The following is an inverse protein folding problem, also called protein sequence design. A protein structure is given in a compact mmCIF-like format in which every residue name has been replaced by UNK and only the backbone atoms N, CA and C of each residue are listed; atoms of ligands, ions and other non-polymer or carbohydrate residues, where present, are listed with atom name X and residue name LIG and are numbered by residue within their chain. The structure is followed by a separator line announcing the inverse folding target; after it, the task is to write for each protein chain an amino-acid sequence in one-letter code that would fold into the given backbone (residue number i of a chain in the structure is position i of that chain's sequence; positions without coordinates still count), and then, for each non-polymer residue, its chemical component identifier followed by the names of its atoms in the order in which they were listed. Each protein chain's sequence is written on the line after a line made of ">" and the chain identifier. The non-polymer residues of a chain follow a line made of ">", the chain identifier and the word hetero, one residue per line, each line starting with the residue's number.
data_IF_864386791536
#
_entry.id   IF_864386791536
#
_cell.length_a   1.000
_cell.length_b   1.000
_cell.length_c   1.000
_cell.angle_alpha   90.00
_cell.angle_beta   90.00
_cell.angle_gamma   90.00
#
_symmetry.space_group_name_H-M   'P 1'
#
loop_
_entity.id
_entity.type
_entity.pdbx_description
1 polymer ?
#
# COMPACT_ATOMS: atom_id res chain seq x y z
N UNK A 1 -15.31 43.83 -42.62
CA UNK A 1 -15.76 42.60 -42.55
C UNK A 1 -16.60 42.09 -43.78
N UNK A 2 -16.51 42.62 -44.80
CA UNK A 2 -17.08 41.48 -45.74
C UNK A 2 -16.07 41.07 -46.68
N UNK A 3 -14.91 41.85 -46.47
CA UNK A 3 -13.52 41.14 -47.22
C UNK A 3 -13.48 39.52 -46.48
N UNK A 4 -13.63 39.75 -45.65
CA UNK A 4 -12.62 38.37 -44.46
C UNK A 4 -13.77 37.37 -44.51
N UNK A 5 -15.26 37.58 -44.84
CA UNK A 5 -15.88 36.98 -45.19
C UNK A 5 -16.36 36.08 -46.79
N UNK A 6 -15.62 36.89 -47.80
CA UNK A 6 -15.08 36.31 -48.70
C UNK A 6 -13.94 35.30 -49.08
N UNK A 7 -13.00 36.06 -47.81
CA UNK A 7 -11.57 34.99 -47.72
C UNK A 7 -12.02 33.27 -47.06
N UNK A 8 -12.98 33.69 -46.25
CA UNK A 8 -13.71 32.49 -45.92
C UNK A 8 -14.86 31.75 -46.75
N UNK A 9 -15.44 32.15 -47.19
CA UNK A 9 -15.74 31.27 -48.01
C UNK A 9 -15.27 30.90 -49.32
N UNK A 10 -13.96 31.12 -49.78
CA UNK A 10 -13.03 30.60 -50.83
C UNK A 10 -12.48 29.25 -50.18
N UNK A 11 -12.50 29.07 -48.34
CA UNK A 11 -11.39 28.61 -47.85
C UNK A 11 -12.77 26.80 -48.02
N UNK A 12 -11.55 25.76 -48.39
CA UNK A 12 -12.70 24.43 -48.26
C UNK A 12 -12.71 24.17 -46.91
N UNK A 13 -13.89 23.51 -46.51
CA UNK A 13 -14.56 22.93 -45.33
C UNK A 13 -13.52 21.64 -44.45
N UNK A 14 -12.44 21.58 -45.42
CA UNK A 14 -11.21 20.03 -45.02
C UNK A 14 -10.40 20.75 -43.82
N UNK A 15 -10.02 21.75 -43.95
CA UNK A 15 -8.90 22.59 -42.78
C UNK A 15 -9.67 22.56 -41.86
N UNK A 16 -11.16 22.67 -41.62
CA UNK A 16 -11.54 23.13 -40.35
C UNK A 16 -12.39 22.08 -39.92
N UNK A 17 -12.73 21.11 -40.79
CA UNK A 17 -12.89 19.37 -40.33
C UNK A 17 -11.86 18.69 -39.32
N UNK A 18 -10.37 19.03 -40.21
CA UNK A 18 -9.11 18.41 -39.47
C UNK A 18 -9.22 19.39 -38.40
N UNK A 19 -9.03 20.51 -38.77
CA UNK A 19 -8.86 20.79 -37.00
C UNK A 19 -9.73 20.43 -36.00
N UNK A 20 -10.83 20.37 -35.74
CA UNK A 20 -11.92 19.63 -35.20
C UNK A 20 -11.38 18.34 -34.26
N UNK A 21 -11.05 17.92 -35.48
CA UNK A 21 -10.98 16.14 -35.20
C UNK A 21 -9.33 15.98 -34.69
N UNK A 22 -8.33 16.61 -34.95
CA UNK A 22 -7.21 17.22 -34.13
C UNK A 22 -7.36 17.24 -32.83
N UNK A 23 -8.43 18.76 -32.31
CA UNK A 23 -9.01 19.22 -32.04
C UNK A 23 -9.60 18.28 -30.83
N UNK A 24 -10.17 17.42 -31.26
CA UNK A 24 -11.13 16.46 -30.16
C UNK A 24 -9.84 15.05 -29.80
N UNK A 25 -9.42 14.58 -30.91
CA UNK A 25 -8.66 13.28 -30.27
C UNK A 25 -7.86 13.81 -29.62
N UNK A 26 -6.78 14.98 -29.52
CA UNK A 26 -5.57 15.32 -28.58
C UNK A 26 -6.52 15.98 -27.30
N UNK A 27 -7.17 15.87 -27.10
CA UNK A 27 -8.43 16.10 -25.77
C UNK A 27 -8.55 14.97 -24.99
N UNK A 28 -9.19 13.75 -26.28
CA UNK A 28 -9.48 12.80 -25.36
C UNK A 28 -8.83 11.56 -25.12
N UNK A 29 -7.12 11.86 -25.76
CA UNK A 29 -5.64 11.31 -25.39
C UNK A 29 -5.20 11.87 -24.11
N UNK A 30 -5.47 13.17 -23.77
CA UNK A 30 -4.84 13.96 -22.59
C UNK A 30 -5.85 13.37 -21.28
N UNK A 31 -7.49 13.52 -21.65
CA UNK A 31 -7.62 12.91 -20.45
C UNK A 31 -7.72 11.49 -20.31
N UNK A 32 -7.33 10.45 -21.04
CA UNK A 32 -7.10 8.96 -20.96
C UNK A 32 -5.57 8.85 -20.05
N UNK A 33 -4.80 9.52 -20.78
CA UNK A 33 -3.33 9.80 -20.43
C UNK A 33 -3.13 10.40 -18.85
N UNK A 34 -4.09 11.07 -18.22
CA UNK A 34 -4.00 11.85 -17.16
C UNK A 34 -4.40 10.62 -16.22
N UNK A 35 -6.15 10.01 -16.27
CA UNK A 35 -6.34 9.12 -15.77
C UNK A 35 -4.99 7.81 -15.44
N UNK A 36 -4.45 7.73 -16.23
CA UNK A 36 -3.44 6.26 -16.36
C UNK A 36 -2.15 6.67 -15.76
N UNK A 37 -1.77 8.07 -15.85
CA UNK A 37 -1.25 8.74 -15.09
C UNK A 37 -1.15 8.78 -13.67
N UNK A 38 -2.31 9.33 -13.53
CA UNK A 38 -2.78 9.14 -11.75
C UNK A 38 -2.53 8.00 -11.23
N UNK A 39 -3.52 7.21 -12.30
CA UNK A 39 -3.52 5.94 -11.32
C UNK A 39 -1.98 5.13 -11.05
N UNK A 40 -0.79 5.24 -11.81
CA UNK A 40 0.78 4.85 -11.87
C UNK A 40 0.87 5.87 -10.87
N UNK A 41 0.49 7.04 -10.28
CA UNK A 41 1.40 8.01 -9.55
C UNK A 41 0.96 7.22 -7.78
N UNK A 42 -0.43 6.91 -7.90
CA UNK A 42 -1.21 6.83 -6.99
C UNK A 42 -0.70 5.31 -6.38
N UNK A 43 -0.40 4.16 -7.33
CA UNK A 43 0.20 2.84 -6.81
C UNK A 43 1.50 3.13 -6.54
N UNK A 44 2.39 4.35 -7.20
CA UNK A 44 4.04 4.49 -6.59
C UNK A 44 3.73 4.86 -4.79
N UNK A 45 2.74 5.14 -4.59
CA UNK A 45 2.36 6.20 -3.35
C UNK A 45 1.70 4.86 -2.47
N UNK A 46 0.62 4.20 -3.22
CA UNK A 46 -0.26 3.51 -2.46
C UNK A 46 0.85 2.14 -1.87
N UNK A 47 1.77 2.51 -0.68
CA UNK A 47 2.65 1.62 -0.04
C UNK A 47 1.70 0.90 1.19
N UNK A 48 0.44 0.44 0.74
CA UNK A 48 -0.38 0.35 1.84
C UNK A 48 -1.04 -1.24 2.38
N UNK A 49 -0.36 -2.21 2.45
CA UNK A 49 -1.14 -3.56 3.01
C UNK A 49 -0.30 -4.05 4.05
N UNK A 50 0.82 -3.30 4.42
CA UNK A 50 2.10 -3.11 5.86
C UNK A 50 1.95 -1.17 6.14
N UNK A 51 1.13 -1.55 6.80
CA UNK A 51 1.27 0.11 7.93
C UNK A 51 2.18 -0.56 8.85
N UNK A 52 3.05 -1.40 8.85
CA UNK A 52 4.35 -1.65 9.85
C UNK A 52 4.84 -0.37 11.03
N UNK A 53 4.77 0.63 10.27
CA UNK A 53 5.35 1.83 10.91
C UNK A 53 4.14 2.19 12.05
N UNK A 54 2.95 1.80 11.92
CA UNK A 54 1.76 2.38 12.29
C UNK A 54 1.54 0.84 13.60
N UNK A 55 1.49 -0.37 12.71
CA UNK A 55 0.92 -1.26 13.36
C UNK A 55 2.24 -2.44 14.54
N UNK A 56 2.99 -1.60 14.80
CA UNK A 56 4.16 -2.30 15.31
C UNK A 56 3.76 -1.88 16.98
N UNK A 57 3.09 -3.20 17.53
CA UNK A 57 2.91 -2.64 18.88
C UNK A 57 4.43 -2.63 19.82
N UNK A 58 4.38 -1.98 20.99
CA UNK A 58 4.94 -1.87 22.35
C UNK A 58 5.04 -3.62 23.02
N UNK A 59 6.30 -3.98 22.65
CA UNK A 59 6.51 -5.49 23.28
C UNK A 59 7.28 -5.58 25.06
N UNK A 60 6.90 -6.30 25.79
CA UNK A 60 7.28 -6.15 26.62
C UNK A 60 9.11 -6.28 26.86
N UNK A 61 9.80 -5.03 27.21
CA UNK A 61 11.24 -5.24 27.45
C UNK A 61 12.05 -5.46 28.33
N UNK A 62 11.14 -5.25 29.50
CA UNK A 62 11.97 -6.07 31.15
C UNK A 62 11.89 -7.68 30.75
N UNK A 63 12.87 -8.22 31.97
CA UNK A 63 13.27 -9.45 31.98
C UNK A 63 12.43 -9.64 33.16
N UNK A 64 11.55 -10.27 33.51
CA UNK A 64 10.25 -10.73 34.69
C UNK A 64 10.68 -12.25 35.24
N UNK A 65 11.71 -12.36 36.34
CA UNK A 65 11.94 -13.58 36.60
C UNK A 65 11.01 -14.01 37.58
N UNK A 66 10.81 -15.68 37.84
CA UNK A 66 10.11 -16.14 39.18
C UNK A 66 10.73 -17.74 38.91
N UNK A 67 10.36 -18.24 39.92
CA UNK A 67 10.67 -19.49 40.39
C UNK A 67 10.46 -20.64 39.14
N UNK A 68 9.06 -20.32 38.30
CA UNK A 68 8.92 -20.74 37.04
C UNK A 68 8.43 -19.95 35.43
N UNK A 69 9.26 -18.75 35.76
CA UNK A 69 9.22 -17.50 34.57
C UNK A 69 10.63 -18.68 33.29
N UNK A 70 10.29 -18.74 32.28
CA UNK A 70 11.02 -18.85 31.44
C UNK A 70 10.87 -17.63 30.39
N UNK A 71 12.11 -17.32 30.11
CA UNK A 71 12.73 -15.86 29.63
C UNK A 71 13.12 -15.73 28.30
N UNK A 72 12.62 -15.56 27.21
CA UNK A 72 12.95 -15.83 25.73
C UNK A 72 13.90 -14.49 25.16
N UNK A 73 15.08 -14.42 24.95
CA UNK A 73 15.55 -13.18 24.18
C UNK A 73 14.86 -12.99 22.54
N UNK A 74 13.88 -11.82 22.50
CA UNK A 74 13.79 -11.64 20.98
C UNK A 74 14.24 -10.45 21.09
N UNK A 75 14.06 -10.16 19.89
CA UNK A 75 14.03 -8.53 18.88
C UNK A 75 12.87 -8.18 18.42
N UNK A 76 12.29 -6.91 18.51
CA UNK A 76 11.08 -6.02 18.09
C UNK A 76 11.32 -5.07 17.02
N UNK A 77 10.75 -4.23 15.93
CA UNK A 77 10.71 -3.29 15.19
C UNK A 77 9.30 -2.62 15.73
N UNK A 78 9.66 -1.47 16.57
CA UNK A 78 8.71 0.15 16.80
C UNK A 78 9.29 1.17 16.19
N UNK A 79 8.22 1.21 14.82
CA UNK A 79 8.43 2.68 14.09
C UNK A 79 9.69 2.54 13.18
N UNK A 80 10.32 1.37 12.86
CA UNK A 80 11.52 1.64 12.23
C UNK A 80 12.65 1.45 13.07
N UNK A 81 13.03 1.08 14.44
CA UNK A 81 13.77 0.90 15.59
C UNK A 81 13.83 -0.73 16.05
N UNK A 82 14.58 -1.21 15.83
CA UNK A 82 15.50 -2.80 16.47
C UNK A 82 15.12 -2.00 17.69
N UNK A 83 14.63 -2.75 18.96
CA UNK A 83 14.43 -2.57 19.89
C UNK A 83 14.58 -4.12 20.69
N UNK A 84 15.38 -4.35 21.77
CA UNK A 84 15.71 -5.46 22.34
C UNK A 84 14.22 -6.04 23.63
N UNK A 85 13.56 -6.81 23.55
CA UNK A 85 12.30 -7.47 24.47
C UNK A 85 12.82 -9.06 25.04
N UNK A 86 12.12 -9.12 25.77
CA UNK A 86 12.19 -10.83 26.41
C UNK A 86 10.49 -10.94 26.22
N UNK A 87 10.28 -12.39 25.57
CA UNK A 87 9.10 -13.07 26.00
C UNK A 87 9.01 -13.76 27.48
N UNK A 88 8.52 -13.08 28.34
CA UNK A 88 8.33 -13.59 29.62
C UNK A 88 7.24 -14.49 29.28
N UNK A 89 7.32 -15.87 29.61
CA UNK A 89 6.18 -16.89 30.24
C UNK A 89 6.42 -16.89 31.53
N UNK A 90 5.52 -16.25 32.67
CA UNK A 90 5.52 -15.92 33.91
C UNK A 90 4.92 -17.46 34.38
N UNK A 91 3.71 -18.34 33.85
CA UNK A 91 3.22 -19.63 34.65
C UNK A 91 3.40 -20.20 33.22
N UNK A 92 3.80 -20.71 32.46
CA UNK A 92 3.83 -22.32 31.57
C UNK A 92 2.49 -22.80 31.74
N UNK A 93 2.77 -23.51 33.22
CA UNK A 93 1.80 -24.49 33.13
C UNK A 93 0.43 -24.31 33.24
N UNK A 94 -0.20 -22.66 32.91
CA UNK A 94 -1.20 -22.73 32.85
C UNK A 94 -2.14 -22.24 31.53
N UNK A 95 -0.95 -22.62 30.45
CA UNK A 95 -1.58 -22.17 29.13
C UNK A 95 -0.69 -23.10 28.15
N UNK A 96 0.00 -24.03 28.61
CA UNK A 96 0.46 -25.40 27.38
C UNK A 96 -0.87 -25.79 27.03
N UNK A 97 -0.86 -25.65 25.96
CA UNK A 97 -1.65 -26.24 24.79
C UNK A 97 -1.21 -28.03 24.42
N UNK A 98 -1.25 -28.77 24.92
CA UNK A 98 -0.77 -30.11 24.04
C UNK A 98 -1.36 -30.41 22.80
N UNK A 99 -0.95 -30.42 21.65
CA UNK A 99 -2.20 -30.95 20.88
C UNK A 99 -1.19 -32.25 19.84
N UNK A 100 -1.75 -33.48 20.12
CA UNK A 100 -1.33 -34.55 19.66
C UNK A 100 -1.68 -34.83 17.82
N UNK A 101 -0.86 -35.43 17.11
CA UNK A 101 -1.24 -35.51 15.64
C UNK A 101 -1.80 -37.12 16.08
N UNK A 102 -2.88 -36.84 15.26
CA UNK A 102 -3.79 -38.52 14.57
C UNK A 102 -2.48 -39.57 15.17
N UNK A 103 -2.45 -40.23 16.19
CA UNK A 103 -1.71 -41.58 16.13
C UNK A 103 -0.98 -41.54 17.39
N UNK A 104 -0.51 -40.38 17.90
CA UNK A 104 0.01 -40.45 19.50
C UNK A 104 -0.83 -40.85 20.26
N UNK A 105 -1.05 -41.96 20.43
CA UNK A 105 -1.31 -42.51 21.88
C UNK A 105 -1.45 -42.05 23.51
N UNK A 106 -1.85 -40.61 23.92
CA UNK A 106 -1.55 -40.16 24.95
C UNK A 106 -2.65 -40.12 26.00
N UNK A 107 -2.86 -41.44 26.94
CA UNK A 107 -3.57 -41.36 28.09
C UNK A 107 -2.20 -40.70 29.14
#
# INVERSE_FOLDING_TARGET
>A
MTLLLLLNSSRGIIPDVVYMAITSLGYIMVLSGAVLLTRVLKSSFSKDVFNTLNETFPQEERLLENQYSINLPAEYNLRGKIRKSFINYINPFRALLVTGSPGSRRG
#
